data_IF_872948767513
#
_entry.id   IF_872948767513
#
_cell.length_a   1.000
_cell.length_b   1.000
_cell.length_c   1.000
_cell.angle_alpha   90.00
_cell.angle_beta   90.00
_cell.angle_gamma   90.00
#
_symmetry.space_group_name_H-M   'P 1'
#
loop_
_entity.id
_entity.type
_entity.pdbx_description
1 polymer ?
#
# COMPACT_ATOMS: atom_id res chain seq x y z
N UNK A 1 -18.33 -15.14 45.30
CA UNK A 1 -19.07 -14.85 43.91
C UNK A 1 -19.53 -13.19 44.39
N UNK A 2 -18.61 -12.30 43.23
CA UNK A 2 -19.16 -10.53 43.54
C UNK A 2 -19.17 -10.45 42.50
N UNK A 3 -20.94 -9.82 41.64
CA UNK A 3 -21.00 -9.21 40.54
C UNK A 3 -20.78 -7.69 40.80
N UNK A 4 -19.18 -6.77 40.20
CA UNK A 4 -19.36 -5.80 39.99
C UNK A 4 -20.13 -5.85 38.95
N UNK A 5 -20.95 -4.24 39.11
CA UNK A 5 -22.05 -3.63 38.68
C UNK A 5 -21.09 -2.57 37.46
N UNK A 6 -21.08 -3.21 36.26
CA UNK A 6 -20.51 -2.52 34.99
C UNK A 6 -21.57 -1.13 35.05
N UNK A 7 -21.41 -0.49 35.68
CA UNK A 7 -22.17 1.23 35.56
C UNK A 7 -21.98 1.42 33.44
N UNK A 8 -22.41 1.09 32.99
CA UNK A 8 -22.56 1.68 31.45
C UNK A 8 -23.05 3.20 31.43
N UNK A 9 -22.12 4.17 31.43
CA UNK A 9 -22.19 5.16 31.77
C UNK A 9 -22.36 5.54 29.82
N UNK A 10 -24.16 5.57 29.76
CA UNK A 10 -24.49 5.97 28.49
C UNK A 10 -23.88 7.71 27.93
N UNK A 11 -23.02 7.66 27.71
CA UNK A 11 -21.77 8.78 27.46
C UNK A 11 -22.71 10.04 26.57
N UNK A 12 -23.76 10.55 26.84
CA UNK A 12 -24.74 11.64 25.91
C UNK A 12 -23.78 12.54 25.55
N UNK A 13 -22.69 12.02 24.25
CA UNK A 13 -22.14 12.54 23.21
C UNK A 13 -22.94 13.12 22.43
N UNK A 14 -23.35 14.45 22.17
CA UNK A 14 -24.31 15.33 21.53
C UNK A 14 -23.46 14.91 20.30
N UNK A 15 -24.29 14.34 19.30
CA UNK A 15 -23.55 14.11 17.56
C UNK A 15 -23.20 15.78 16.94
N UNK A 16 -23.57 16.79 17.47
CA UNK A 16 -22.62 17.69 16.86
C UNK A 16 -21.31 18.27 17.98
N UNK A 17 -21.24 17.37 18.80
CA UNK A 17 -19.88 17.37 19.60
C UNK A 17 -18.95 16.51 18.63
N UNK A 18 -19.73 15.57 18.37
CA UNK A 18 -18.88 14.34 17.82
C UNK A 18 -18.36 14.90 16.18
N UNK A 19 -19.48 15.74 15.57
CA UNK A 19 -19.22 16.13 14.00
C UNK A 19 -18.37 17.49 14.70
N UNK A 20 -17.92 17.94 15.24
CA UNK A 20 -16.53 19.09 15.65
C UNK A 20 -15.36 18.66 15.79
N UNK A 21 -15.21 17.40 16.08
CA UNK A 21 -13.94 16.87 16.76
C UNK A 21 -13.28 16.47 15.76
N UNK A 22 -13.45 16.24 14.24
CA UNK A 22 -12.56 16.03 13.38
C UNK A 22 -11.94 17.18 12.95
N UNK A 23 -10.91 16.73 13.27
CA UNK A 23 -9.60 17.56 12.51
C UNK A 23 -9.61 17.26 11.34
N UNK A 24 -10.01 18.60 10.42
CA UNK A 24 -10.50 18.69 9.30
C UNK A 24 -8.81 18.98 8.37
N UNK A 25 -7.73 18.24 9.25
CA UNK A 25 -6.50 18.60 8.37
C UNK A 25 -6.85 18.07 7.15
N UNK A 26 -6.74 18.73 5.76
CA UNK A 26 -6.71 18.03 4.40
C UNK A 26 -5.75 16.74 3.98
N UNK A 27 -5.84 16.00 4.62
CA UNK A 27 -5.16 14.79 3.89
C UNK A 27 -5.11 14.78 2.43
N UNK A 28 -4.44 14.85 2.05
CA UNK A 28 -4.18 14.36 0.36
C UNK A 28 -4.69 13.02 0.32
N UNK A 29 -4.92 12.78 -1.11
CA UNK A 29 -5.84 11.79 -1.55
C UNK A 29 -4.90 10.75 -1.65
N UNK A 30 -3.61 10.98 -1.91
CA UNK A 30 -2.41 10.13 -1.91
C UNK A 30 -2.10 9.41 -0.35
N UNK A 31 -2.30 9.97 0.88
CA UNK A 31 -1.94 10.12 2.30
C UNK A 31 -3.47 9.13 2.71
N UNK A 32 -4.72 9.07 1.71
CA UNK A 32 -5.72 8.19 2.65
C UNK A 32 -5.55 7.09 1.94
N UNK A 33 -4.89 6.59 0.42
CA UNK A 33 -5.14 5.73 -0.32
C UNK A 33 -4.25 5.09 -0.04
N UNK A 34 -3.31 5.51 0.58
CA UNK A 34 -1.75 4.66 1.22
C UNK A 34 -2.37 4.10 2.34
N UNK A 35 -2.83 4.78 3.25
CA UNK A 35 -3.73 4.68 4.66
C UNK A 35 -4.63 3.45 4.37
N UNK A 36 -5.40 3.72 3.76
CA UNK A 36 -6.52 2.30 3.17
C UNK A 36 -5.99 1.18 2.75
N UNK A 37 -4.92 1.19 1.49
CA UNK A 37 -4.32 0.25 1.15
C UNK A 37 -3.49 -0.24 2.08
N UNK A 38 -3.48 0.12 3.02
CA UNK A 38 -2.04 -0.63 4.11
C UNK A 38 -2.82 -1.31 5.39
N UNK A 39 -4.26 -0.64 5.37
CA UNK A 39 -5.20 -1.65 6.27
C UNK A 39 -6.27 -2.83 5.78
N UNK A 40 -6.09 -2.25 4.70
CA UNK A 40 -7.25 -3.41 3.74
C UNK A 40 -6.33 -4.74 2.98
N UNK A 41 -5.09 -4.37 3.31
CA UNK A 41 -3.73 -5.85 2.65
C UNK A 41 -4.13 -6.32 3.70
N UNK A 42 -4.10 -6.13 4.96
CA UNK A 42 -3.33 -6.97 6.31
C UNK A 42 -2.16 -7.64 6.09
N UNK A 43 -1.05 -7.58 5.08
CA UNK A 43 0.03 -8.05 4.95
C UNK A 43 0.15 -9.00 3.91
N UNK A 44 -0.90 -8.61 2.97
CA UNK A 44 -1.65 -9.89 1.74
C UNK A 44 -1.42 -9.08 0.68
N UNK A 45 -1.06 -10.72 -0.37
CA UNK A 45 -0.31 -9.71 -1.80
C UNK A 45 -1.99 -9.66 -2.38
N UNK A 46 -2.39 -8.41 -3.08
CA UNK A 46 -3.21 -8.76 -4.64
C UNK A 46 -2.95 -9.67 -5.42
N UNK A 47 -4.74 -10.25 -5.53
CA UNK A 47 -4.70 -11.89 -6.12
C UNK A 47 -3.73 -11.33 -7.63
N UNK A 48 -3.49 -12.77 -7.98
CA UNK A 48 -1.97 -12.68 -9.18
C UNK A 48 -1.16 -11.89 -9.17
N UNK A 49 -0.55 -11.46 -8.06
CA UNK A 49 0.97 -10.98 -8.23
C UNK A 49 1.84 -12.30 -7.60
N UNK A 50 2.74 -12.23 -8.41
CA UNK A 50 3.98 -13.54 -7.96
C UNK A 50 4.75 -12.32 -7.66
N UNK A 51 5.18 -13.40 -6.29
CA UNK A 51 6.15 -13.20 -5.30
C UNK A 51 7.66 -13.29 -6.36
N UNK A 52 7.94 -14.34 -6.88
CA UNK A 52 9.23 -14.42 -7.76
C UNK A 52 9.17 -13.32 -8.74
N UNK A 53 8.74 -12.41 -9.25
CA UNK A 53 8.68 -11.00 -10.25
C UNK A 53 9.67 -10.27 -9.35
N UNK A 54 10.85 -10.02 -9.87
CA UNK A 54 11.51 -8.47 -9.40
C UNK A 54 10.94 -7.30 -9.85
N UNK A 55 10.71 -6.49 -8.89
CA UNK A 55 10.51 -5.10 -8.48
C UNK A 55 10.86 -3.91 -8.28
N UNK A 56 10.35 -3.08 -8.64
CA UNK A 56 11.14 -1.86 -8.03
C UNK A 56 10.27 -0.77 -7.87
N UNK A 57 10.52 0.67 -7.69
CA UNK A 57 9.30 2.02 -7.38
C UNK A 57 10.18 2.96 -8.52
N UNK A 58 9.35 3.30 -9.18
CA UNK A 58 9.68 4.09 -10.21
C UNK A 58 9.92 6.15 -9.40
N UNK A 59 9.44 5.95 -8.29
CA UNK A 59 9.81 7.35 -7.39
C UNK A 59 9.55 6.73 -6.20
N UNK A 60 10.50 7.77 -5.08
CA UNK A 60 10.09 7.59 -3.66
C UNK A 60 9.08 7.73 -3.14
N UNK A 61 8.32 6.87 -2.51
CA UNK A 61 7.48 7.43 -1.64
C UNK A 61 7.35 8.39 -0.66
N UNK A 62 6.24 9.66 -0.50
CA UNK A 62 6.64 10.82 0.36
C UNK A 62 6.67 10.35 2.11
N UNK A 63 7.44 9.12 2.38
CA UNK A 63 7.05 8.42 3.39
C UNK A 63 6.63 9.47 4.78
N UNK A 64 7.53 10.87 5.01
CA UNK A 64 7.14 11.51 5.85
C UNK A 64 5.66 12.05 5.85
N UNK A 65 4.85 12.31 4.90
CA UNK A 65 3.62 12.32 4.81
C UNK A 65 2.56 11.41 5.31
N UNK A 66 3.07 10.17 4.55
CA UNK A 66 2.08 8.73 4.43
C UNK A 66 2.07 7.94 5.31
N UNK A 67 3.12 7.89 6.49
CA UNK A 67 3.42 6.85 7.64
C UNK A 67 4.91 6.46 7.59
N UNK A 68 6.18 7.09 8.72
CA UNK A 68 7.25 7.10 9.34
C UNK A 68 7.55 5.31 9.47
N UNK A 69 7.34 4.26 9.00
CA UNK A 69 8.24 2.94 9.75
C UNK A 69 9.33 2.78 8.76
N UNK A 70 9.96 2.60 9.99
CA UNK A 70 11.09 2.12 9.49
C UNK A 70 11.72 1.63 8.80
N UNK A 71 10.90 0.43 8.78
CA UNK A 71 10.86 -0.93 7.66
C UNK A 71 10.79 -0.30 6.23
N UNK A 72 9.56 0.68 6.64
CA UNK A 72 9.48 1.13 4.87
C UNK A 72 10.52 2.05 4.23
N UNK A 73 11.07 2.58 5.12
CA UNK A 73 12.13 3.55 4.77
C UNK A 73 13.22 2.20 4.05
N UNK A 74 13.64 1.20 4.82
CA UNK A 74 14.69 0.17 4.37
C UNK A 74 14.17 -0.33 2.97
N UNK A 75 12.92 -0.72 2.74
CA UNK A 75 12.38 -1.43 1.55
C UNK A 75 12.22 -0.14 0.41
N UNK A 76 11.93 1.26 0.68
CA UNK A 76 12.05 1.88 0.05
C UNK A 76 13.39 2.31 -0.43
N UNK A 77 14.50 2.49 -0.03
CA UNK A 77 15.67 2.62 -0.54
C UNK A 77 16.46 0.95 -1.26
N UNK A 78 15.98 0.02 -0.52
CA UNK A 78 16.12 -0.76 -1.41
C UNK A 78 15.49 -0.95 -3.07
N UNK A 79 14.54 -0.80 -3.01
CA UNK A 79 13.61 -1.13 -4.38
C UNK A 79 13.44 0.19 -4.99
N UNK A 80 14.34 1.13 -4.65
CA UNK A 80 14.77 2.77 -5.49
C UNK A 80 16.40 1.99 -5.97
N UNK A 81 16.97 1.29 -5.70
CA UNK A 81 18.38 1.31 -6.05
C UNK A 81 18.29 -0.39 -7.19
N UNK A 82 17.61 -1.28 -6.47
CA UNK A 82 17.48 -2.73 -7.44
C UNK A 82 16.86 -3.14 -7.33
N UNK A 83 16.39 -4.03 -8.61
CA UNK A 83 15.04 -4.55 -9.08
C UNK A 83 15.04 -5.89 -7.89
N UNK A 84 14.15 -6.20 -7.16
CA UNK A 84 15.00 -7.77 -6.32
C UNK A 84 13.15 -7.96 -6.03
N UNK A 85 12.65 -9.47 -6.16
CA UNK A 85 11.57 -10.23 -5.55
C UNK A 85 10.58 -9.77 -4.39
N UNK A 86 9.86 -10.25 -4.13
CA UNK A 86 9.73 -9.99 -2.64
C UNK A 86 10.07 -10.44 -1.71
N UNK A 87 10.36 -12.12 -2.04
CA UNK A 87 10.58 -13.07 -1.30
C UNK A 87 12.28 -12.93 -0.96
N UNK A 88 13.10 -12.17 -1.96
CA UNK A 88 14.30 -12.05 -1.79
C UNK A 88 14.27 -10.69 -1.22
N UNK A 89 13.64 -9.86 -0.95
CA UNK A 89 13.36 -8.29 0.27
C UNK A 89 13.40 -8.80 1.46
N UNK A 90 12.49 -9.69 1.98
CA UNK A 90 12.17 -10.52 3.12
C UNK A 90 13.52 -11.14 3.67
N UNK A 91 14.58 -12.05 2.62
CA UNK A 91 15.49 -12.45 3.08
C UNK A 91 17.00 -11.57 3.54
N UNK A 92 16.87 -10.31 2.29
CA UNK A 92 17.46 -9.56 2.62
C UNK A 92 17.67 -8.49 3.74
N UNK A 93 16.33 -8.24 3.89
CA UNK A 93 16.10 -7.20 4.66
C UNK A 93 16.10 -7.74 6.19
N UNK A 94 15.36 -8.92 5.88
CA UNK A 94 15.68 -9.66 7.40
C UNK A 94 14.30 -9.28 8.43
N UNK A 95 13.18 -9.00 7.63
CA UNK A 95 11.94 -8.17 8.34
C UNK A 95 10.76 -9.03 8.11
N UNK A 96 9.60 -9.04 8.43
CA UNK A 96 8.19 -9.65 8.29
C UNK A 96 7.62 -9.45 7.20
N UNK A 97 7.35 -10.66 6.26
CA UNK A 97 6.79 -10.71 5.39
C UNK A 97 5.77 -9.66 5.14
N UNK A 98 4.51 -9.52 6.60
CA UNK A 98 4.04 -8.45 6.52
C UNK A 98 4.23 -7.04 6.10
N UNK A 99 5.18 -6.70 6.34
CA UNK A 99 5.70 -5.27 6.58
C UNK A 99 5.96 -5.22 4.85
N UNK A 100 6.60 -6.58 3.76
CA UNK A 100 6.63 -5.95 2.54
C UNK A 100 5.46 -6.38 1.93
N UNK A 101 4.92 -7.03 2.11
CA UNK A 101 3.50 -7.09 1.12
C UNK A 101 2.78 -5.78 1.45
N UNK A 102 2.75 -5.14 2.65
CA UNK A 102 1.36 -4.08 2.86
C UNK A 102 2.11 -2.98 2.48
N UNK A 103 3.14 -2.87 2.16
CA UNK A 103 4.17 -1.77 1.68
C UNK A 103 3.87 -1.47 -0.13
N UNK A 104 4.32 -3.00 -0.59
CA UNK A 104 3.96 -3.75 -1.80
C UNK A 104 2.19 -2.94 -1.94
N UNK A 105 1.73 -3.34 -1.40
CA UNK A 105 0.19 -2.55 -1.60
C UNK A 105 -0.08 -1.53 -1.65
N UNK A 106 0.52 -0.69 -0.87
CA UNK A 106 0.16 0.65 -0.91
C UNK A 106 0.92 1.20 -1.90
N UNK A 107 2.05 0.93 -2.06
CA UNK A 107 3.26 1.30 -3.39
C UNK A 107 2.16 1.16 -4.74
N UNK A 108 1.81 -0.15 -5.04
CA UNK A 108 0.99 -0.83 -5.79
C UNK A 108 -0.38 0.11 -6.15
N UNK A 109 -1.11 0.38 -4.97
CA UNK A 109 -2.81 1.32 -5.15
C UNK A 109 -2.07 2.54 -5.51
N UNK A 110 -0.69 3.31 -5.54
CA UNK A 110 -0.55 4.83 -5.81
C UNK A 110 -0.09 4.29 -7.08
N UNK A 111 0.36 3.55 -8.21
CA UNK A 111 1.09 2.86 -9.17
C UNK A 111 1.96 3.54 -9.30
N UNK A 112 3.22 3.17 -8.25
CA UNK A 112 4.46 3.40 -7.68
C UNK A 112 5.61 2.46 -8.52
N UNK A 113 4.96 1.07 -8.41
CA UNK A 113 5.51 -0.29 -8.52
C UNK A 113 5.73 -0.52 -10.05
N UNK A 114 7.31 -0.89 -10.36
CA UNK A 114 7.57 -0.91 -11.83
C UNK A 114 7.66 -2.54 -11.64
N UNK A 115 7.52 -3.13 -12.64
CA UNK A 115 7.87 -5.07 -12.57
C UNK A 115 8.54 -5.13 -13.89
N UNK A 116 9.55 -5.92 -13.63
CA UNK A 116 10.75 -5.91 -13.97
C UNK A 116 11.05 -7.54 -14.69
N UNK A 117 10.17 -7.91 -15.80
CA UNK A 117 10.28 -9.57 -16.65
C UNK A 117 11.86 -9.63 -16.41
N UNK A 118 12.43 -10.65 -15.93
CA UNK A 118 13.71 -11.44 -16.08
C UNK A 118 13.61 -12.00 -17.31
N UNK A 119 13.41 -11.47 -18.51
CA UNK A 119 13.61 -12.13 -19.43
C UNK A 119 14.43 -11.05 -20.22
N UNK A 120 15.54 -12.02 -20.49
CA UNK A 120 17.00 -11.22 -21.72
C UNK A 120 17.04 -13.20 -22.10
N UNK A 121 15.99 -13.09 -22.75
CA UNK A 121 16.62 -12.53 -24.34
C UNK A 121 18.03 -13.45 -24.81
N UNK A 122 17.77 -14.75 -25.35
CA UNK A 122 18.29 -15.56 -26.49
C UNK A 122 16.86 -16.11 -27.51
N UNK A 123 16.69 -14.99 -28.32
CA UNK A 123 16.58 -15.27 -29.60
C UNK A 123 15.71 -14.12 -30.60
N UNK A 124 16.22 -14.08 -31.79
CA UNK A 124 15.20 -13.13 -32.61
C UNK A 124 14.16 -13.39 -32.52
N UNK A 125 13.03 -12.16 -32.91
CA UNK A 125 12.30 -12.33 -34.21
C UNK A 125 10.94 -12.93 -33.68
N UNK A 126 9.76 -11.90 -33.18
CA UNK A 126 8.11 -11.50 -33.72
C UNK A 126 7.65 -12.56 -33.31
N UNK A 127 6.99 -12.19 -31.72
CA UNK A 127 5.80 -11.90 -31.45
C UNK A 127 5.27 -11.33 -31.01
N UNK A 128 3.92 -10.36 -31.27
CA UNK A 128 3.23 -9.61 -30.26
C UNK A 128 2.09 -10.22 -29.63
N UNK A 129 2.60 -10.18 -27.87
CA UNK A 129 1.08 -10.73 -27.56
C UNK A 129 1.11 -9.67 -25.87
N UNK A 130 0.42 -8.77 -25.70
CA UNK A 130 -0.10 -8.26 -24.88
C UNK A 130 0.61 -7.53 -23.78
N UNK A 131 0.79 -6.08 -24.05
CA UNK A 131 1.49 -5.45 -22.63
C UNK A 131 -0.11 -5.20 -21.62
N UNK A 132 0.33 -6.23 -21.17
CA UNK A 132 -0.37 -5.76 -19.58
C UNK A 132 -0.72 -4.49 -18.81
N UNK A 133 -1.49 -3.56 -19.69
CA UNK A 133 -2.12 -2.19 -18.74
C UNK A 133 -2.37 -2.55 -17.54
N UNK A 134 -1.58 -2.38 -16.26
CA UNK A 134 -2.17 -2.41 -14.86
C UNK A 134 -3.65 -1.77 -14.64
N UNK A 135 -4.71 -2.74 -14.52
CA UNK A 135 -6.23 -2.02 -14.63
C UNK A 135 -6.12 -0.81 -13.31
N UNK A 136 -6.73 0.24 -13.57
CA UNK A 136 -6.31 1.20 -12.19
C UNK A 136 -7.15 0.75 -11.31
N UNK A 137 -6.52 -0.02 -9.89
CA UNK A 137 -7.77 -0.50 -9.00
C UNK A 137 -8.94 0.55 -8.60
N UNK A 138 -10.32 -0.28 -8.87
CA UNK A 138 -11.56 0.13 -8.17
C UNK A 138 -11.62 1.01 -7.20
N UNK A 139 -11.04 1.20 -6.30
CA UNK A 139 -10.53 2.03 -5.07
C UNK A 139 -10.65 3.57 -5.92
N UNK A 140 -9.36 3.72 -6.67
CA UNK A 140 -8.44 4.89 -6.65
C UNK A 140 -9.59 5.38 -7.75
N UNK A 141 -10.32 4.81 -8.16
CA UNK A 141 -11.64 5.11 -9.83
C UNK A 141 -12.72 6.04 -8.34
N UNK A 142 -13.31 4.96 -7.63
CA UNK A 142 -13.99 5.76 -6.42
C UNK A 142 -13.55 7.01 -6.00
N UNK A 143 -12.61 6.91 -5.34
CA UNK A 143 -11.72 8.12 -4.97
C UNK A 143 -11.43 9.44 -5.51
N UNK A 144 -11.04 9.06 -6.85
CA UNK A 144 -11.30 10.23 -7.90
C UNK A 144 -12.19 11.01 -8.04
N UNK A 145 -13.83 9.76 -7.82
CA UNK A 145 -14.78 10.83 -8.12
C UNK A 145 -15.19 11.30 -7.17
N UNK A 146 -14.52 11.22 -5.43
CA UNK A 146 -14.92 12.47 -4.41
C UNK A 146 -14.31 13.73 -4.39
N UNK A 147 -13.32 13.53 -4.87
CA UNK A 147 -12.50 14.64 -4.93
C UNK A 147 -12.90 15.71 -6.32
N UNK A 148 -13.39 15.20 -7.24
CA UNK A 148 -14.50 16.49 -7.99
C UNK A 148 -15.87 17.12 -7.76
N UNK A 149 -16.64 16.41 -6.73
CA UNK A 149 -17.34 17.57 -6.22
C UNK A 149 -17.42 18.44 -5.09
#
# INVERSE_FOLDING_TARGET
MNTDQVKVVSSDYSESQLLLSCDTNPQSLDALLWKVSLWSSRGRLPIGTVEDVNIGIRQWPNLTRMMAIPEFIRIAALWSKNPISLAKTVEFLRIETGYVYAFFSACHAMGLIQFHSSYQQHSNQTDQLSTGVVKTGFLRRILRRLQSM
#
